data_IF_545740128077
#
_entry.id   IF_545740128077
#
_cell.length_a   1.000
_cell.length_b   1.000
_cell.length_c   1.000
_cell.angle_alpha   90.00
_cell.angle_beta   90.00
_cell.angle_gamma   90.00
#
_symmetry.space_group_name_H-M   'P 1'
#
loop_
_entity.id
_entity.type
_entity.pdbx_description
1 polymer ?
#
# COMPACT_ATOMS: atom_id res chain seq x y z
N UNK A 1 -19.66 2.99 40.39
CA UNK A 1 -18.59 2.80 41.47
C UNK A 1 -16.97 2.20 40.62
N UNK A 2 -17.17 0.79 39.22
CA UNK A 2 -16.29 0.74 38.82
C UNK A 2 -15.31 2.33 38.40
N UNK A 3 -15.92 2.79 37.37
CA UNK A 3 -15.19 4.39 37.10
C UNK A 3 -14.59 5.16 37.86
N UNK A 4 -14.90 5.16 39.18
CA UNK A 4 -13.90 5.74 40.20
C UNK A 4 -12.41 4.74 40.50
N UNK A 5 -12.75 3.41 40.67
CA UNK A 5 -11.43 2.93 40.83
C UNK A 5 -11.10 2.89 39.61
N UNK A 6 -10.87 2.91 38.47
CA UNK A 6 -10.31 2.69 37.28
C UNK A 6 -9.81 4.11 37.18
N UNK A 7 -10.31 5.37 37.75
CA UNK A 7 -9.33 5.85 37.69
C UNK A 7 -8.46 6.90 38.60
N UNK A 8 -8.65 5.62 39.79
CA UNK A 8 -7.96 5.77 40.77
C UNK A 8 -6.84 4.73 40.43
N UNK A 9 -6.60 3.87 39.31
CA UNK A 9 -6.06 3.07 38.75
C UNK A 9 -5.98 1.83 38.89
N UNK A 10 -7.00 1.40 39.54
CA UNK A 10 -7.24 -0.24 40.07
C UNK A 10 -7.05 -0.77 38.46
N UNK A 11 -5.96 -1.59 38.29
CA UNK A 11 -6.51 -2.89 36.99
C UNK A 11 -7.78 -3.17 37.26
N UNK A 12 -7.87 -3.99 37.97
CA UNK A 12 -9.76 -4.66 37.49
C UNK A 12 -10.69 -3.29 37.48
N UNK A 13 -10.80 -2.19 38.44
CA UNK A 13 -11.80 -1.56 38.01
C UNK A 13 -11.63 -0.78 36.72
N UNK A 14 -9.99 -0.57 36.22
CA UNK A 14 -10.28 -0.52 34.70
C UNK A 14 -10.60 -1.25 33.35
N UNK A 15 -10.60 -2.34 34.06
CA UNK A 15 -10.97 -3.67 32.90
C UNK A 15 -12.86 -3.28 32.89
N UNK A 16 -12.69 -3.77 34.45
CA UNK A 16 -14.94 -3.30 34.75
C UNK A 16 -15.53 -2.65 33.76
N UNK A 17 -14.30 -1.53 34.02
CA UNK A 17 -15.32 0.22 33.50
C UNK A 17 -15.23 -0.03 32.18
N UNK A 18 -14.21 -0.44 31.72
CA UNK A 18 -14.08 -0.38 29.95
C UNK A 18 -15.01 -1.63 29.60
N UNK A 19 -15.10 -2.75 30.19
CA UNK A 19 -16.54 -3.71 29.93
C UNK A 19 -17.99 -2.97 29.73
N UNK A 20 -18.20 -1.86 30.66
CA UNK A 20 -19.73 -1.14 31.06
C UNK A 20 -19.43 -0.41 29.78
N UNK A 21 -18.41 0.62 29.33
CA UNK A 21 -18.18 0.91 28.07
C UNK A 21 -18.97 0.35 27.05
N UNK A 22 -17.86 -0.56 26.80
CA UNK A 22 -17.90 -2.04 25.43
C UNK A 22 -19.85 -2.38 25.17
N UNK A 23 -20.54 -2.66 26.38
CA UNK A 23 -21.62 -3.35 26.94
C UNK A 23 -22.90 -2.05 26.66
N UNK A 24 -22.91 -0.87 26.76
CA UNK A 24 -23.52 0.61 26.80
C UNK A 24 -24.53 0.29 28.86
N UNK A 25 -23.49 -0.26 29.27
CA UNK A 25 -24.52 -0.51 30.22
C UNK A 25 -24.12 0.48 31.32
N UNK A 26 -23.10 1.60 31.01
CA UNK A 26 -22.62 2.90 31.72
C UNK A 26 -24.14 3.89 31.81
N UNK A 27 -24.67 3.92 31.02
CA UNK A 27 -25.99 5.06 30.82
C UNK A 27 -27.02 4.76 31.66
N UNK A 28 -27.84 5.33 32.38
CA UNK A 28 -29.31 4.71 32.86
C UNK A 28 -30.41 5.19 31.54
N UNK A 29 -29.96 4.23 30.43
CA UNK A 29 -31.33 4.28 29.19
C UNK A 29 -32.46 3.15 29.38
N UNK A 30 -32.98 3.76 30.03
CA UNK A 30 -34.47 2.57 30.20
C UNK A 30 -35.07 2.56 28.45
N UNK A 31 -34.80 1.62 27.29
CA UNK A 31 -35.75 1.41 26.53
C UNK A 31 -34.36 0.44 26.20
N UNK A 32 -35.60 -0.75 25.28
CA UNK A 32 -34.64 -1.97 24.68
C UNK A 32 -34.56 -1.48 22.90
N UNK A 33 -33.43 -1.04 22.94
CA UNK A 33 -32.84 -0.56 21.67
C UNK A 33 -31.00 -1.42 21.97
N UNK A 34 -30.38 -2.25 21.52
CA UNK A 34 -28.94 -2.70 21.67
C UNK A 34 -28.54 -1.59 20.59
N UNK A 35 -28.02 -0.17 21.67
CA UNK A 35 -26.74 0.97 21.35
C UNK A 35 -25.69 0.05 20.97
N UNK A 36 -25.56 0.33 19.44
CA UNK A 36 -23.79 0.34 19.18
C UNK A 36 -23.63 1.27 20.19
N UNK A 37 -22.45 0.82 20.90
CA UNK A 37 -22.03 1.81 21.96
C UNK A 37 -21.09 2.91 20.73
N UNK A 38 -21.02 4.25 21.52
CA UNK A 38 -20.32 5.22 20.63
C UNK A 38 -19.12 5.00 20.31
N UNK A 39 -18.51 5.88 19.02
CA UNK A 39 -17.36 5.45 18.99
C UNK A 39 -16.21 6.04 20.29
N UNK A 40 -16.76 7.26 21.30
CA UNK A 40 -16.12 8.18 22.03
C UNK A 40 -16.07 6.98 23.42
N UNK A 41 -16.94 5.95 23.79
CA UNK A 41 -17.29 4.75 24.54
C UNK A 41 -15.95 3.66 24.22
N UNK A 42 -16.34 3.46 22.78
CA UNK A 42 -15.05 2.51 21.90
C UNK A 42 -13.52 2.84 22.71
N UNK A 43 -13.21 4.09 22.33
CA UNK A 43 -12.02 4.84 22.25
C UNK A 43 -11.65 4.54 23.85
N UNK A 44 -12.60 5.32 25.03
CA UNK A 44 -12.36 5.03 26.07
C UNK A 44 -12.11 3.92 26.87
N UNK A 45 -13.28 3.26 26.43
CA UNK A 45 -12.74 1.61 26.87
C UNK A 45 -11.60 1.01 26.20
N UNK A 46 -10.63 1.26 25.18
CA UNK A 46 -9.77 0.64 24.54
C UNK A 46 -8.66 1.39 25.22
N UNK A 47 -8.68 2.43 25.69
CA UNK A 47 -7.37 3.15 26.74
C UNK A 47 -7.40 2.51 28.07
N UNK A 48 -8.64 2.24 28.83
CA UNK A 48 -8.60 1.75 29.92
C UNK A 48 -7.69 0.20 30.10
N UNK A 49 -8.61 -0.34 29.05
CA UNK A 49 -8.36 -2.16 28.85
C UNK A 49 -6.27 -1.90 28.56
N UNK A 50 -6.00 -0.88 27.93
CA UNK A 50 -4.43 -0.36 27.54
C UNK A 50 -3.86 -0.40 29.13
N UNK A 51 -4.13 0.44 29.73
CA UNK A 51 -3.93 0.94 31.32
C UNK A 51 -3.95 -0.43 32.34
N UNK A 52 -4.73 -1.19 32.54
CA UNK A 52 -5.30 -2.20 32.56
C UNK A 52 -4.16 -3.95 32.23
N UNK A 53 -4.03 -3.16 31.02
CA UNK A 53 -2.98 -4.45 30.48
C UNK A 53 -1.35 -4.28 30.35
N UNK A 54 -1.06 -2.37 30.99
CA UNK A 54 0.26 -2.37 30.98
C UNK A 54 0.72 -3.11 32.29
N UNK A 55 -0.17 -3.20 33.60
CA UNK A 55 0.30 -3.06 34.82
C UNK A 55 0.59 -4.89 35.02
N UNK A 56 0.29 -5.98 33.42
CA UNK A 56 1.52 -6.75 33.70
C UNK A 56 0.51 -8.00 34.47
N UNK A 57 -0.60 -8.31 35.22
CA UNK A 57 -0.87 -9.15 36.29
C UNK A 57 -2.84 -9.13 36.13
N UNK A 58 -3.33 -8.56 35.28
CA UNK A 58 -4.76 -9.13 35.13
C UNK A 58 -4.72 -9.45 33.47
N UNK A 59 -4.79 -11.08 33.21
CA UNK A 59 -5.31 -11.50 32.15
C UNK A 59 -6.54 -11.98 31.42
N UNK A 60 -7.54 -11.17 31.85
CA UNK A 60 -8.94 -10.74 31.14
C UNK A 60 -8.73 -9.87 29.95
N UNK A 61 -8.14 -8.76 31.04
CA UNK A 61 -7.60 -7.09 29.75
C UNK A 61 -6.79 -7.58 28.54
N UNK A 62 -6.06 -8.55 28.52
CA UNK A 62 -5.22 -9.24 27.32
C UNK A 62 -6.06 -9.96 26.55
N UNK A 63 -7.15 -10.44 26.63
CA UNK A 63 -7.71 -11.29 25.61
C UNK A 63 -9.24 -10.00 25.34
N UNK A 64 -9.07 -9.32 26.00
CA UNK A 64 -10.60 -8.45 25.90
C UNK A 64 -10.33 -7.23 25.60
N UNK A 65 -9.11 -6.97 25.15
CA UNK A 65 -8.11 -6.05 24.51
C UNK A 65 -7.90 -6.49 22.89
N UNK A 66 -7.51 -7.68 22.91
CA UNK A 66 -7.41 -8.31 21.54
C UNK A 66 -8.77 -8.54 20.73
N UNK A 67 -9.68 -9.35 21.30
CA UNK A 67 -11.61 -9.10 21.18
C UNK A 67 -12.03 -7.90 20.80
N UNK A 68 -11.75 -6.73 21.37
CA UNK A 68 -12.11 -5.47 21.12
C UNK A 68 -11.37 -5.18 19.52
N UNK A 69 -9.99 -5.34 19.65
CA UNK A 69 -9.94 -4.46 18.49
C UNK A 69 -10.04 -5.58 17.22
N UNK A 70 -10.33 -7.13 17.13
CA UNK A 70 -10.94 -7.74 16.15
C UNK A 70 -11.72 -7.22 15.64
N UNK A 71 -12.99 -6.95 17.09
CA UNK A 71 -14.43 -6.60 16.41
C UNK A 71 -14.74 -5.49 15.70
N UNK A 72 -13.52 -3.95 16.07
CA UNK A 72 -13.14 -3.02 15.37
C UNK A 72 -12.88 -3.40 13.74
N UNK A 73 -12.03 -3.95 13.86
CA UNK A 73 -11.03 -4.36 12.06
C UNK A 73 -12.22 -4.93 11.63
N UNK A 74 -13.22 -6.06 11.64
CA UNK A 74 -14.17 -6.78 11.28
C UNK A 74 -14.87 -5.59 11.20
N UNK A 75 -15.59 -4.76 11.96
CA UNK A 75 -17.15 -3.78 11.68
C UNK A 75 -16.30 -2.49 10.46
N UNK A 76 -15.46 -2.68 10.40
CA UNK A 76 -14.59 -0.94 9.30
C UNK A 76 -14.23 -1.91 8.19
N UNK A 77 -13.30 -2.35 8.13
CA UNK A 77 -12.62 -2.92 6.74
C UNK A 77 -13.38 -3.91 6.11
N UNK A 78 -14.38 -5.01 7.13
CA UNK A 78 -15.55 -6.51 6.94
C UNK A 78 -14.13 -7.55 7.12
N UNK A 79 -12.66 -6.82 7.31
CA UNK A 79 -11.96 -8.23 7.80
C UNK A 79 -10.72 -7.55 8.84
N UNK A 80 -10.36 -8.86 9.11
CA UNK A 80 -8.85 -8.39 10.09
C UNK A 80 -7.71 -8.50 9.17
N UNK A 81 -7.61 -8.96 8.09
CA UNK A 81 -6.36 -9.10 7.23
C UNK A 81 -6.53 -7.87 6.39
N UNK A 82 -6.81 -6.57 6.57
CA UNK A 82 -6.73 -6.14 5.74
C UNK A 82 -5.23 -5.37 5.93
N UNK A 83 -4.56 -5.63 5.02
CA UNK A 83 -3.19 -4.80 4.87
C UNK A 83 -2.94 -3.38 5.38
N UNK A 84 -2.19 -3.00 6.16
CA UNK A 84 -1.57 -1.82 7.01
C UNK A 84 -2.60 -1.68 8.09
N UNK A 85 -3.62 -2.23 8.57
CA UNK A 85 -4.96 -2.05 9.45
C UNK A 85 -5.04 -3.03 10.04
N UNK A 86 -4.11 -4.57 9.90
CA UNK A 86 -4.62 -5.53 10.66
C UNK A 86 -4.11 -5.99 11.75
N UNK A 87 -5.23 -5.47 12.72
CA UNK A 87 -4.78 -6.30 14.49
C UNK A 87 -4.12 -7.01 14.50
N UNK A 88 -4.16 -8.36 13.70
CA UNK A 88 -3.69 -9.60 14.01
C UNK A 88 -2.28 -9.41 14.74
N UNK A 89 -0.97 -9.17 14.47
CA UNK A 89 -0.26 -8.91 15.04
C UNK A 89 0.19 -8.43 16.88
N UNK A 90 -0.48 -8.28 16.67
CA UNK A 90 -1.04 -7.30 17.78
C UNK A 90 -2.04 -8.36 18.64
N UNK A 91 -2.84 -8.27 18.12
CA UNK A 91 -3.72 -9.44 18.69
C UNK A 91 -3.17 -10.58 19.53
N UNK A 92 -2.28 -11.20 18.48
CA UNK A 92 -1.72 -12.42 18.61
C UNK A 92 -0.72 -12.44 20.09
N UNK A 93 -0.23 -11.27 19.70
CA UNK A 93 1.26 -10.95 21.21
C UNK A 93 -0.25 -10.59 22.46
N UNK A 94 -1.32 -10.02 22.17
CA UNK A 94 -1.67 -10.20 23.48
C UNK A 94 -2.35 -11.65 24.12
N UNK A 95 -2.84 -11.98 23.07
CA UNK A 95 -3.34 -13.22 23.54
C UNK A 95 -2.34 -14.23 24.26
N UNK A 96 -1.32 -14.34 23.80
CA UNK A 96 -0.02 -15.05 24.32
C UNK A 96 0.50 -14.57 26.01
N UNK A 97 0.32 -13.19 26.03
CA UNK A 97 0.57 -12.52 27.53
C UNK A 97 -0.62 -13.36 28.23
N UNK A 98 -1.86 -13.04 27.78
CA UNK A 98 -3.12 -13.46 28.22
C UNK A 98 -3.02 -15.16 29.02
N UNK A 99 -2.38 -16.36 28.41
CA UNK A 99 -2.05 -17.28 28.49
C UNK A 99 -0.95 -17.36 29.23
N UNK A 100 -0.10 -16.51 29.18
CA UNK A 100 1.10 -16.50 30.02
C UNK A 100 1.01 -16.01 32.01
N UNK A 101 -0.33 -15.13 31.87
CA UNK A 101 -0.55 -14.51 32.79
C UNK A 101 -1.35 -15.73 34.16
N UNK A 102 -0.36 -15.50 35.31
CA UNK A 102 -1.12 -16.58 36.21
C UNK A 102 -2.60 -15.98 36.75
N UNK A 103 -2.83 -14.89 36.90
CA UNK A 103 -4.20 -14.30 37.66
C UNK A 103 -5.01 -14.09 36.76
N UNK A 104 -6.39 -13.95 37.46
CA UNK A 104 -7.62 -13.30 36.82
C UNK A 104 -8.14 -13.89 35.80
N UNK A 105 -7.70 -14.75 35.12
CA UNK A 105 -8.22 -15.63 33.68
C UNK A 105 -9.29 -17.06 34.32
N UNK A 106 -10.24 -17.12 34.30
CA UNK A 106 -11.12 -18.45 34.17
C UNK A 106 -11.11 -19.00 33.39
N UNK A 107 -11.55 -20.30 33.34
CA UNK A 107 -11.23 -21.29 32.52
C UNK A 107 -11.61 -21.29 31.12
N UNK A 108 -12.68 -20.66 31.20
CA UNK A 108 -13.29 -20.64 30.03
C UNK A 108 -12.73 -19.49 29.14
N UNK A 109 -12.44 -18.59 30.06
CA UNK A 109 -11.43 -17.28 28.74
C UNK A 109 -10.29 -17.34 28.85
N UNK A 110 -9.62 -18.60 29.38
CA UNK A 110 -8.24 -19.24 28.49
C UNK A 110 -8.66 -20.27 27.99
N UNK A 111 -9.76 -21.09 27.66
CA UNK A 111 -10.37 -21.69 26.54
C UNK A 111 -10.68 -20.78 25.25
N UNK A 112 -11.14 -19.65 25.25
CA UNK A 112 -11.59 -18.78 24.51
C UNK A 112 -10.29 -18.07 23.71
N UNK A 113 -9.33 -18.02 24.83
CA UNK A 113 -7.72 -17.14 24.36
C UNK A 113 -7.24 -18.10 23.42
N UNK A 114 -6.99 -19.69 23.89
CA UNK A 114 -6.32 -20.70 22.77
C UNK A 114 -7.43 -20.94 21.67
N UNK A 115 -8.38 -20.90 21.97
CA UNK A 115 -9.43 -20.89 20.47
C UNK A 115 -9.18 -19.72 19.55
N UNK A 116 -8.97 -18.78 20.09
CA UNK A 116 -8.40 -17.12 19.37
C UNK A 116 -6.74 -17.64 18.19
N UNK A 117 -6.53 -18.02 18.91
CA UNK A 117 -4.65 -18.14 19.12
C UNK A 117 -4.57 -19.38 18.06
N UNK A 118 -5.15 -20.21 18.32
CA UNK A 118 -5.41 -21.47 16.89
C UNK A 118 -5.87 -21.26 15.97
N UNK A 119 -6.60 -20.25 15.87
CA UNK A 119 -7.48 -19.59 14.60
C UNK A 119 -6.60 -18.67 13.92
N UNK A 120 -5.80 -17.75 14.58
CA UNK A 120 -5.13 -17.10 13.65
C UNK A 120 -3.48 -17.51 13.53
N UNK A 121 -3.29 -18.58 14.67
CA UNK A 121 -1.84 -19.33 14.50
C UNK A 121 -1.88 -19.72 13.11
N UNK A 122 -2.91 -20.47 12.18
CA UNK A 122 -3.44 -21.00 11.04
C UNK A 122 -2.57 -20.29 10.33
N UNK A 123 -2.56 -18.64 10.29
CA UNK A 123 -2.24 -18.21 9.18
C UNK A 123 -0.75 -18.10 8.88
N UNK A 124 0.27 -18.51 10.00
CA UNK A 124 1.72 -18.94 9.78
C UNK A 124 2.10 -19.49 9.26
N UNK A 125 1.32 -20.72 8.59
CA UNK A 125 1.53 -21.46 7.85
C UNK A 125 1.68 -21.21 6.50
N UNK A 126 1.32 -20.16 6.34
CA UNK A 126 1.35 -19.49 4.76
C UNK A 126 2.16 -18.34 4.73
N UNK A 127 3.01 -18.06 3.24
CA UNK A 127 3.59 -16.54 3.92
C UNK A 127 2.52 -15.49 3.72
N UNK A 128 2.82 -14.58 4.69
CA UNK A 128 1.70 -13.54 4.59
C UNK A 128 1.57 -12.44 3.15
N UNK A 129 2.39 -12.52 2.31
CA UNK A 129 2.58 -12.01 0.90
C UNK A 129 2.45 -12.37 -0.05
N UNK A 130 2.52 -13.82 -0.30
CA UNK A 130 2.14 -14.18 -1.31
C UNK A 130 1.64 -15.64 -0.99
N UNK A 131 0.98 -15.79 -0.16
CA UNK A 131 -0.08 -17.14 0.25
C UNK A 131 0.80 -18.29 0.14
N UNK A 132 1.91 -18.52 -0.07
CA UNK A 132 2.69 -19.67 -0.09
C UNK A 132 2.99 -20.42 1.22
N UNK A 133 2.15 -21.52 0.93
CA UNK A 133 2.67 -22.33 2.18
C UNK A 133 4.08 -23.05 2.48
N UNK A 134 4.43 -22.78 3.95
CA UNK A 134 5.67 -23.60 3.86
C UNK A 134 6.19 -24.78 3.98
N UNK A 135 7.08 -25.36 3.76
CA UNK A 135 7.32 -27.09 3.65
C UNK A 135 8.41 -27.10 4.45
N UNK A 136 8.41 -28.66 4.80
CA UNK A 136 9.80 -28.98 5.64
C UNK A 136 11.18 -28.61 4.97
N UNK A 137 11.61 -28.62 4.13
CA UNK A 137 12.73 -28.19 2.95
C UNK A 137 12.65 -26.46 3.53
N UNK A 138 11.48 -25.95 2.88
CA UNK A 138 11.80 -24.49 2.19
C UNK A 138 10.61 -23.72 3.86
N UNK A 139 11.05 -24.10 5.15
CA UNK A 139 10.23 -23.23 6.18
C UNK A 139 9.71 -21.86 5.80
N UNK A 140 8.89 -20.98 6.19
CA UNK A 140 8.79 -19.51 6.54
C UNK A 140 9.26 -19.37 7.62
N UNK A 141 10.11 -17.72 7.04
CA UNK A 141 10.96 -17.26 7.95
C UNK A 141 9.80 -15.98 9.05
N UNK A 142 9.81 -16.11 10.23
CA UNK A 142 9.08 -15.56 10.88
C UNK A 142 9.63 -14.01 11.16
N UNK A 143 8.94 -13.04 10.85
CA UNK A 143 8.88 -11.21 11.11
C UNK A 143 9.73 -10.95 12.73
N UNK A 144 10.76 -10.83 12.57
CA UNK A 144 11.85 -10.37 14.05
C UNK A 144 11.20 -9.57 14.60
N UNK A 145 10.51 -8.87 14.45
CA UNK A 145 9.68 -7.76 15.04
C UNK A 145 8.99 -8.04 16.13
N UNK A 146 8.08 -8.60 15.29
CA UNK A 146 6.34 -8.92 15.84
C UNK A 146 6.46 -10.71 16.26
N UNK A 147 6.99 -11.39 15.52
CA UNK A 147 6.84 -13.08 15.81
C UNK A 147 5.83 -13.02 15.44
N UNK A 148 4.91 -12.72 14.38
CA UNK A 148 3.00 -13.06 14.28
C UNK A 148 3.11 -13.50 12.91
N UNK A 149 3.51 -13.06 11.95
CA UNK A 149 3.46 -12.81 10.51
C UNK A 149 5.25 -13.87 9.77
N UNK A 150 4.68 -14.58 8.77
CA UNK A 150 5.33 -15.67 7.92
C UNK A 150 5.61 -15.53 6.65
N UNK A 151 7.12 -15.06 6.10
CA UNK A 151 7.52 -14.98 4.90
C UNK A 151 8.46 -16.39 4.22
N UNK A 152 7.87 -16.86 2.96
CA UNK A 152 8.98 -17.34 1.92
C UNK A 152 10.43 -17.08 1.45
N UNK A 153 10.62 -15.83 1.89
CA UNK A 153 11.73 -15.09 1.53
C UNK A 153 11.71 -13.59 2.06
N UNK A 154 12.68 -13.10 2.04
CA UNK A 154 13.22 -11.89 2.43
C UNK A 154 12.22 -10.77 1.40
N UNK A 155 12.41 -11.23 0.18
CA UNK A 155 11.74 -9.87 -0.76
C UNK A 155 9.93 -10.13 -0.56
N UNK A 156 9.56 -10.86 0.24
CA UNK A 156 8.47 -10.99 0.53
C UNK A 156 8.23 -9.80 1.56
N UNK A 157 9.29 -10.80 2.58
CA UNK A 157 9.09 -9.37 3.80
C UNK A 157 9.20 -8.00 3.47
N UNK A 158 9.93 -7.74 2.76
CA UNK A 158 10.71 -6.35 2.38
C UNK A 158 9.35 -5.59 1.55
N UNK A 159 8.06 -6.53 0.58
CA UNK A 159 7.12 -6.41 -0.14
C UNK A 159 6.10 -6.04 1.30
N UNK A 160 5.84 -7.10 2.07
CA UNK A 160 4.66 -6.71 2.61
C UNK A 160 5.02 -5.91 3.86
N UNK A 161 6.29 -5.57 4.14
CA UNK A 161 6.62 -4.50 5.03
C UNK A 161 6.02 -3.13 4.27
N UNK A 162 6.41 -3.02 2.72
CA UNK A 162 5.70 -1.72 2.20
C UNK A 162 4.61 -1.50 1.73
N UNK A 163 3.94 -2.64 2.04
CA UNK A 163 2.47 -2.61 1.51
C UNK A 163 1.98 -2.57 2.88
N UNK A 164 1.69 -2.63 3.51
CA UNK A 164 1.69 -2.19 5.33
C UNK A 164 1.88 -2.47 6.59
N UNK A 165 2.26 -3.92 6.35
CA UNK A 165 2.46 -4.67 7.40
C UNK A 165 3.64 -3.77 8.46
N UNK A 166 4.12 -2.54 7.94
CA UNK A 166 5.05 -1.50 9.06
C UNK A 166 3.91 -1.09 10.20
N UNK A 167 3.13 -0.82 9.44
CA UNK A 167 2.17 -0.25 10.44
C UNK A 167 1.59 -0.89 11.36
N UNK A 168 1.19 -2.07 11.27
CA UNK A 168 0.47 -3.68 11.96
C UNK A 168 1.72 -4.21 12.48
N UNK A 169 2.77 -3.82 12.60
CA UNK A 169 3.78 -4.31 12.95
C UNK A 169 4.01 -3.91 14.15
N UNK A 170 4.34 -4.46 15.32
CA UNK A 170 4.20 -4.25 16.82
C UNK A 170 5.33 -4.69 17.68
N UNK A 171 6.45 -4.27 18.08
CA UNK A 171 7.17 -4.51 19.14
C UNK A 171 6.36 -4.96 20.34
N UNK A 172 6.87 -6.01 21.48
CA UNK A 172 5.87 -5.74 22.85
C UNK A 172 6.29 -4.86 23.54
N UNK A 173 7.48 -3.95 23.27
CA UNK A 173 7.03 -2.41 24.05
C UNK A 173 5.99 -1.79 24.00
N UNK A 174 5.73 -1.80 22.34
CA UNK A 174 4.57 -0.87 21.91
C UNK A 174 2.95 -1.25 22.09
N UNK A 175 2.88 -2.67 22.48
CA UNK A 175 1.71 -3.27 22.26
C UNK A 175 0.45 -2.40 23.32
N UNK A 176 1.03 -2.60 24.18
CA UNK A 176 -0.17 -1.66 25.13
C UNK A 176 -0.35 0.05 25.15
N UNK A 177 0.40 0.68 24.27
CA UNK A 177 0.47 2.04 23.65
C UNK A 177 -0.87 2.43 22.73
N UNK A 178 -1.36 2.83 23.89
CA UNK A 178 -2.36 3.81 23.03
C UNK A 178 -2.65 4.39 22.08
N UNK A 179 -1.70 5.50 21.96
CA UNK A 179 -1.55 5.97 21.11
C UNK A 179 -1.11 5.35 19.38
N UNK A 180 -0.02 4.40 19.95
CA UNK A 180 0.20 3.47 18.65
C UNK A 180 -1.00 3.00 18.23
N UNK A 181 -1.68 2.37 19.11
CA UNK A 181 -3.47 1.88 18.72
C UNK A 181 -3.86 2.58 17.94
N UNK A 182 -3.96 4.06 18.37
CA UNK A 182 -5.01 4.76 17.72
C UNK A 182 -4.77 5.21 16.61
N UNK A 183 -3.21 4.91 16.29
CA UNK A 183 -2.47 5.67 14.91
C UNK A 183 -3.13 4.04 14.26
N UNK A 184 -2.64 3.04 14.69
CA UNK A 184 -3.62 2.04 14.23
C UNK A 184 -4.95 2.13 13.43
N UNK A 185 -5.70 2.48 14.12
CA UNK A 185 -7.10 2.67 13.94
C UNK A 185 -7.54 3.99 13.81
N UNK A 186 -7.89 3.46 11.99
CA UNK A 186 -8.30 5.30 11.48
C UNK A 186 -9.33 5.85 11.92
N UNK A 187 -10.85 5.39 12.71
CA UNK A 187 -11.60 6.33 13.16
C UNK A 187 -11.62 7.68 14.41
N UNK A 188 -10.76 6.55 15.28
CA UNK A 188 -10.65 7.34 16.50
C UNK A 188 -10.19 8.97 16.46
N UNK A 189 -9.97 9.13 15.44
CA UNK A 189 -9.86 10.34 15.11
C UNK A 189 -10.91 11.04 14.21
N UNK A 190 -11.95 10.66 13.57
CA UNK A 190 -12.23 11.05 12.12
C UNK A 190 -13.82 12.12 12.08
N UNK A 191 -14.48 12.55 13.56
CA UNK A 191 -15.37 12.95 13.92
C UNK A 191 -15.38 13.91 15.37
N UNK A 192 -14.67 14.96 14.90
CA UNK A 192 -14.93 16.19 16.24
C UNK A 192 -13.90 16.70 16.69
N UNK A 193 -12.50 15.86 17.15
CA UNK A 193 -10.98 16.46 17.57
C UNK A 193 -10.69 17.63 16.97
N UNK A 194 -11.25 18.81 17.09
CA UNK A 194 -10.39 20.16 17.30
C UNK A 194 -9.03 20.01 17.80
N UNK A 195 -7.83 20.26 17.43
CA UNK A 195 -6.72 19.89 17.93
C UNK A 195 -6.65 21.43 18.62
N UNK A 196 -7.21 21.34 19.42
CA UNK A 196 -6.91 22.69 20.80
C UNK A 196 -6.05 22.32 21.43
N UNK A 197 -4.79 22.57 21.32
CA UNK A 197 -3.84 23.17 22.19
C UNK A 197 -2.85 21.82 22.87
N UNK A 198 -3.30 20.76 22.90
CA UNK A 198 -2.38 19.49 23.90
C UNK A 198 -1.41 18.85 22.89
N UNK A 199 0.28 19.47 23.21
CA UNK A 199 1.05 18.63 22.37
C UNK A 199 1.13 17.18 22.64
N UNK A 200 0.95 16.35 21.78
CA UNK A 200 1.49 14.98 21.94
C UNK A 200 2.60 14.73 22.64
N UNK A 201 2.00 13.54 23.87
CA UNK A 201 3.64 13.08 24.32
C UNK A 201 4.72 12.84 23.50
N UNK A 202 5.75 13.46 23.11
CA UNK A 202 7.06 13.24 22.02
C UNK A 202 6.82 11.47 22.31
N UNK A 203 6.83 10.88 21.30
CA UNK A 203 7.66 9.20 21.38
C UNK A 203 9.14 9.39 22.58
N UNK A 204 9.68 8.57 22.78
CA UNK A 204 10.71 8.87 22.79
C UNK A 204 11.57 9.11 21.89
N UNK A 205 12.60 10.07 22.40
CA UNK A 205 13.52 10.94 21.63
C UNK A 205 14.60 10.09 20.35
N UNK A 206 14.02 9.32 19.82
CA UNK A 206 14.81 8.56 19.07
C UNK A 206 14.13 8.01 17.65
N UNK A 207 12.48 8.81 17.51
CA UNK A 207 11.82 8.98 16.31
C UNK A 207 11.27 10.61 16.65
N UNK A 208 12.20 11.08 15.44
CA UNK A 208 11.63 12.78 15.30
C UNK A 208 10.33 12.78 14.59
N UNK A 209 9.82 13.06 14.58
CA UNK A 209 8.35 13.27 13.37
C UNK A 209 8.63 13.38 12.13
N UNK A 210 9.23 12.59 11.25
CA UNK A 210 9.62 12.48 10.17
C UNK A 210 8.15 12.69 9.02
N UNK A 211 8.23 13.99 8.39
CA UNK A 211 6.94 13.76 7.21
C UNK A 211 7.36 12.76 6.69
N UNK A 212 6.08 12.59 6.28
CA UNK A 212 5.13 11.33 5.19
C UNK A 212 6.41 11.10 4.14
N UNK A 213 6.60 12.62 3.91
CA UNK A 213 8.01 12.58 2.75
C UNK A 213 9.38 11.81 3.42
N UNK A 214 9.51 11.92 4.86
CA UNK A 214 11.08 11.07 5.38
C UNK A 214 10.68 10.05 5.70
N UNK A 215 9.21 9.38 5.87
CA UNK A 215 9.45 7.82 5.97
C UNK A 215 9.20 7.37 4.21
N UNK A 216 8.74 7.86 3.59
CA UNK A 216 9.23 7.30 2.14
C UNK A 216 10.96 7.44 1.43
N UNK A 217 11.96 8.38 2.44
CA UNK A 217 12.81 8.57 2.45
C UNK A 217 13.96 7.54 2.90
N UNK A 218 13.30 6.69 3.97
CA UNK A 218 13.79 6.18 4.92
C UNK A 218 14.68 5.38 4.43
N UNK A 219 16.02 5.29 4.75
CA UNK A 219 17.17 4.30 4.66
C UNK A 219 17.05 2.98 5.14
N UNK A 220 15.91 2.76 5.49
CA UNK A 220 15.45 1.17 5.36
C UNK A 220 16.04 0.11 4.61
N UNK A 221 16.87 1.01 3.35
CA UNK A 221 17.13 -0.02 2.41
C UNK A 221 18.65 -0.24 2.67
N UNK A 222 19.02 0.71 3.45
CA UNK A 222 20.64 0.42 3.97
C UNK A 222 20.66 -0.17 5.17
N UNK A 223 19.73 -0.37 6.26
CA UNK A 223 20.15 -1.09 7.41
C UNK A 223 19.59 -3.15 6.87
N UNK A 224 19.30 -3.34 5.86
CA UNK A 224 19.07 -4.37 5.27
C UNK A 224 20.07 -4.83 4.05
N UNK A 225 21.53 -4.42 4.69
CA UNK A 225 22.98 -5.02 4.26
C UNK A 225 22.68 -5.53 2.53
N UNK A 226 23.08 -4.47 1.65
CA UNK A 226 23.29 -4.59 0.06
C UNK A 226 24.16 -5.96 -0.28
N UNK A 227 25.03 -6.72 0.85
CA UNK A 227 26.29 -7.16 0.47
C UNK A 227 26.54 -8.64 -0.02
N UNK A 228 25.69 -9.28 -0.37
CA UNK A 228 25.40 -10.59 -0.97
C UNK A 228 24.37 -11.09 -1.64
N UNK A 229 23.73 -9.99 -2.81
CA UNK A 229 22.74 -10.90 -3.22
C UNK A 229 23.38 -10.49 -5.02
N UNK A 230 23.37 -11.47 -5.94
CA UNK A 230 23.54 -11.36 -7.07
C UNK A 230 22.75 -10.21 -8.16
N UNK A 231 23.43 -9.22 -7.75
CA UNK A 231 23.06 -7.82 -8.38
C UNK A 231 21.62 -7.24 -9.34
N UNK A 232 21.69 -8.60 -10.28
CA UNK A 232 21.24 -8.28 -11.16
C UNK A 232 20.16 -8.98 -11.70
N UNK A 233 19.91 -10.13 -10.94
CA UNK A 233 18.68 -10.79 -11.24
C UNK A 233 17.86 -10.11 -9.77
N UNK A 234 17.92 -9.64 -8.62
CA UNK A 234 17.90 -8.66 -8.03
C UNK A 234 16.73 -7.56 -8.16
N UNK A 235 17.84 -6.49 -9.15
CA UNK A 235 17.90 -5.34 -10.04
C UNK A 235 16.70 -5.83 -10.80
N UNK A 236 16.37 -6.49 -11.79
CA UNK A 236 15.48 -7.04 -12.56
C UNK A 236 14.48 -7.17 -12.23
N UNK A 237 14.05 -8.27 -11.07
CA UNK A 237 13.18 -8.41 -10.48
C UNK A 237 12.23 -7.50 -9.55
N UNK A 238 13.62 -6.76 -9.27
CA UNK A 238 12.95 -5.19 -7.92
C UNK A 238 12.50 -4.36 -9.39
N UNK A 239 12.99 -3.92 -10.79
CA UNK A 239 12.80 -2.79 -11.97
C UNK A 239 11.47 -3.42 -12.49
N UNK A 240 10.86 -4.98 -12.70
CA UNK A 240 9.73 -4.95 -13.07
C UNK A 240 8.57 -5.55 -12.58
N UNK A 241 9.09 -5.37 -10.91
CA UNK A 241 7.87 -5.03 -9.91
C UNK A 241 7.65 -3.52 -9.58
N UNK A 242 8.51 -2.86 -9.78
CA UNK A 242 8.22 -1.40 -9.28
C UNK A 242 7.87 -0.87 -10.93
N UNK A 243 7.89 -1.46 -12.15
CA UNK A 243 6.97 -0.93 -13.17
C UNK A 243 5.52 -1.71 -12.99
N UNK A 244 5.06 -3.08 -12.22
CA UNK A 244 4.03 -3.04 -12.09
C UNK A 244 3.46 -2.25 -10.75
N UNK A 245 3.78 -1.73 -9.85
CA UNK A 245 3.31 -0.83 -8.56
C UNK A 245 3.10 0.42 -9.23
N UNK A 246 4.07 1.18 -10.07
CA UNK A 246 3.66 2.45 -10.62
C UNK A 246 2.37 2.30 -11.56
N UNK A 247 2.49 1.37 -12.26
CA UNK A 247 0.77 1.08 -13.22
C UNK A 247 0.30 0.50 -12.22
N UNK A 248 0.26 0.04 -11.25
CA UNK A 248 -1.33 -0.22 -10.04
C UNK A 248 -1.30 0.85 -9.28
N UNK A 249 -0.72 1.69 -8.66
CA UNK A 249 -0.75 3.29 -8.16
C UNK A 249 -1.47 3.98 -8.91
N UNK A 250 -0.73 4.05 -10.45
CA UNK A 250 -1.99 4.56 -11.20
C UNK A 250 -3.10 4.66 -11.32
N UNK A 251 -2.84 3.11 -11.72
CA UNK A 251 -4.65 3.19 -12.01
C UNK A 251 -5.44 3.25 -10.31
N UNK A 252 -5.19 2.82 -9.34
CA UNK A 252 -5.80 3.75 -8.21
C UNK A 252 -5.94 4.92 -7.51
N UNK A 253 -5.17 5.57 -8.39
CA UNK A 253 -5.13 6.91 -8.30
C UNK A 253 -6.54 7.75 -9.29
N UNK A 254 -6.02 7.15 -10.19
CA UNK A 254 -7.25 7.66 -11.01
C UNK A 254 -9.16 6.54 -10.80
N UNK A 255 -9.00 6.01 -10.03
CA UNK A 255 -9.89 5.25 -9.17
C UNK A 255 -10.64 6.06 -8.33
N UNK A 256 -9.98 6.42 -7.41
CA UNK A 256 -10.20 7.08 -6.64
C UNK A 256 -10.74 8.56 -6.86
N UNK A 257 -10.14 8.83 -7.59
CA UNK A 257 -10.44 10.87 -8.50
C UNK A 257 -11.62 10.66 -9.53
N UNK A 258 -12.38 9.71 -8.85
CA UNK A 258 -13.74 9.60 -9.90
C UNK A 258 -14.85 9.95 -9.40
N UNK A 259 -15.07 11.63 -9.76
CA UNK A 259 -15.91 12.15 -10.52
C UNK A 259 -15.98 11.97 -11.81
N UNK A 260 -15.04 11.29 -12.09
CA UNK A 260 -14.76 10.93 -13.50
C UNK A 260 -14.20 9.47 -13.80
N UNK A 261 -14.44 8.71 -13.90
CA UNK A 261 -14.06 7.25 -14.24
C UNK A 261 -13.83 7.10 -15.59
N UNK A 262 -13.83 8.33 -16.60
CA UNK A 262 -13.57 8.19 -17.68
C UNK A 262 -12.39 8.35 -18.68
N UNK A 263 -11.30 9.05 -17.85
CA UNK A 263 -9.61 9.25 -18.09
C UNK A 263 -8.63 8.01 -18.52
N UNK A 264 -9.09 7.39 -17.01
CA UNK A 264 -8.18 6.27 -17.80
C UNK A 264 -8.48 4.96 -18.29
N UNK A 265 -9.81 4.21 -18.14
CA UNK A 265 -10.83 4.01 -19.67
C UNK A 265 -10.76 4.42 -20.25
N UNK A 266 -10.51 6.01 -20.95
CA UNK A 266 -10.31 6.39 -22.52
C UNK A 266 -8.77 6.09 -22.73
N UNK A 267 -7.59 6.28 -21.75
CA UNK A 267 -6.10 6.26 -22.04
C UNK A 267 -6.35 4.65 -22.69
N UNK A 268 -6.70 3.70 -21.49
CA UNK A 268 -7.02 2.14 -21.88
C UNK A 268 -7.48 2.35 -23.31
N UNK A 269 -8.51 2.63 -23.85
CA UNK A 269 -9.40 2.12 -25.17
C UNK A 269 -8.39 2.90 -26.15
N UNK A 270 -8.16 4.30 -25.91
CA UNK A 270 -7.44 4.78 -27.21
C UNK A 270 -5.81 3.67 -27.20
N UNK A 271 -5.29 3.46 -25.70
CA UNK A 271 -4.05 2.53 -26.09
C UNK A 271 -4.20 1.23 -26.86
N UNK A 272 -5.90 0.23 -26.64
CA UNK A 272 -6.00 -0.58 -27.13
C UNK A 272 -6.51 -0.09 -28.60
N UNK A 273 -6.89 1.03 -29.03
CA UNK A 273 -7.41 1.52 -30.48
C UNK A 273 -5.54 1.32 -31.03
N UNK A 274 -4.80 1.93 -30.63
CA UNK A 274 -3.80 2.05 -31.05
C UNK A 274 -2.50 1.25 -31.91
N UNK A 275 -3.06 0.28 -30.81
CA UNK A 275 -2.21 -1.59 -31.01
C UNK A 275 -2.76 -2.26 -31.94
N UNK A 276 -4.65 -2.01 -31.60
CA UNK A 276 -4.93 -2.79 -32.98
C UNK A 276 -4.84 -2.38 -34.49
N UNK A 277 -4.72 -1.00 -34.20
CA UNK A 277 -4.13 -0.68 -35.94
C UNK A 277 -2.48 -1.25 -36.32
N UNK A 278 -1.55 -1.01 -35.41
CA UNK A 278 -0.62 -1.50 -35.38
C UNK A 278 0.20 -2.67 -36.07
N UNK A 279 0.49 -2.57 -38.01
CA UNK A 279 1.08 -3.73 -38.18
C UNK A 279 1.61 -4.82 -37.45
N UNK A 280 2.27 -4.44 -36.20
CA UNK A 280 3.35 -5.80 -35.68
C UNK A 280 2.37 -5.61 -34.33
N UNK A 281 1.47 -5.24 -33.91
CA UNK A 281 0.42 -5.85 -33.09
C UNK A 281 0.44 -7.29 -32.16
N UNK A 282 1.01 -8.34 -33.42
CA UNK A 282 0.82 -9.54 -33.12
C UNK A 282 2.39 -10.20 -32.01
N UNK A 283 3.66 -9.53 -32.97
CA UNK A 283 4.70 -9.79 -32.43
C UNK A 283 5.12 -8.69 -30.92
N UNK A 284 4.21 -7.54 -31.27
CA UNK A 284 4.52 -6.87 -29.67
C UNK A 284 3.65 -7.74 -28.41
N UNK A 285 2.52 -7.90 -28.87
CA UNK A 285 1.69 -8.88 -27.69
C UNK A 285 2.22 -9.76 -27.00
N UNK A 286 3.06 -10.54 -28.68
CA UNK A 286 4.15 -11.92 -28.10
C UNK A 286 5.38 -11.79 -27.19
N UNK A 287 5.70 -10.26 -26.93
CA UNK A 287 6.88 -10.03 -26.62
C UNK A 287 6.58 -9.65 -25.21
N UNK A 288 5.18 -9.39 -24.94
CA UNK A 288 4.51 -8.25 -23.57
C UNK A 288 4.74 -9.64 -22.84
N UNK A 289 3.50 -10.64 -24.07
CA UNK A 289 3.43 -12.34 -22.80
C UNK A 289 4.48 -13.14 -22.23
N UNK A 290 5.76 -13.06 -23.49
CA UNK A 290 6.95 -13.71 -22.89
C UNK A 290 7.77 -13.05 -21.73
N UNK A 291 7.64 -12.02 -21.23
CA UNK A 291 8.37 -11.18 -20.22
C UNK A 291 7.33 -11.65 -19.06
N UNK A 292 6.19 -11.38 -19.37
CA UNK A 292 5.50 -11.63 -18.37
C UNK A 292 4.93 -13.74 -17.54
N UNK A 293 5.04 -14.10 -18.90
CA UNK A 293 5.51 -15.60 -18.46
C UNK A 293 6.36 -16.03 -17.42
N UNK A 294 7.64 -14.91 -17.97
CA UNK A 294 9.09 -15.57 -17.47
C UNK A 294 9.31 -14.94 -16.64
N UNK A 295 9.12 -13.57 -16.31
CA UNK A 295 8.75 -13.12 -14.93
C UNK A 295 7.82 -13.29 -13.91
N UNK A 296 6.98 -14.21 -13.86
CA UNK A 296 6.39 -15.33 -13.13
C UNK A 296 6.58 -16.36 -12.90
N UNK A 297 7.47 -16.91 -13.89
CA UNK A 297 8.57 -18.35 -13.57
C UNK A 297 9.80 -17.93 -12.72
N UNK A 298 10.30 -16.92 -13.19
CA UNK A 298 11.37 -16.69 -12.54
C UNK A 298 11.17 -16.05 -11.01
N UNK A 299 9.92 -15.75 -10.24
CA UNK A 299 9.14 -14.85 -9.30
C UNK A 299 8.69 -16.23 -8.17
N UNK A 300 8.42 -17.08 -9.15
CA UNK A 300 7.30 -18.48 -8.26
C UNK A 300 8.01 -19.76 -8.37
N UNK A 301 9.19 -19.79 -9.80
CA UNK A 301 9.59 -21.55 -9.74
C UNK A 301 10.08 -22.12 -8.97
N UNK A 302 10.60 -23.37 -8.56
CA UNK A 302 10.90 -23.89 -8.04
C UNK A 302 12.59 -23.45 -8.05
N UNK A 303 13.59 -23.04 -6.99
CA UNK A 303 14.93 -23.27 -7.64
C UNK A 303 15.61 -23.70 -7.85
N UNK A 304 15.65 -24.24 -9.65
CA UNK A 304 16.75 -25.05 -9.71
C UNK A 304 17.75 -24.28 -9.91
N UNK A 305 19.11 -25.36 -10.26
CA UNK A 305 20.20 -25.09 -10.43
C UNK A 305 20.30 -24.61 -11.89
N UNK A 306 19.22 -24.29 -12.43
CA UNK A 306 19.73 -23.46 -13.98
C UNK A 306 19.65 -22.38 -14.38
N UNK A 307 19.11 -21.12 -13.36
CA UNK A 307 19.31 -20.07 -13.02
C UNK A 307 19.89 -19.37 -13.95
N UNK A 308 21.32 -19.60 -14.77
CA UNK A 308 21.76 -19.06 -15.50
C UNK A 308 21.06 -19.37 -17.45
N UNK A 309 20.33 -20.36 -17.35
CA UNK A 309 19.43 -20.28 -18.72
C UNK A 309 17.98 -19.55 -18.50
N UNK A 310 17.86 -19.49 -17.11
CA UNK A 310 16.06 -18.83 -16.73
C UNK A 310 16.93 -17.23 -16.95
N UNK A 311 17.64 -16.83 -16.57
CA UNK A 311 18.86 -15.57 -16.67
C UNK A 311 18.72 -14.89 -18.10
N UNK A 312 19.20 -16.13 -19.25
CA UNK A 312 19.16 -15.36 -20.35
C UNK A 312 17.92 -15.49 -21.00
N UNK A 313 17.39 -16.05 -20.92
CA UNK A 313 16.06 -16.51 -21.36
C UNK A 313 14.84 -15.17 -21.07
N UNK A 314 15.21 -14.65 -19.86
CA UNK A 314 14.45 -13.37 -19.57
C UNK A 314 15.03 -12.06 -20.09
N UNK A 315 16.39 -12.19 -19.91
CA UNK A 315 17.28 -10.89 -20.84
C UNK A 315 16.78 -11.26 -22.66
N UNK A 316 16.79 -11.85 -22.96
CA UNK A 316 16.54 -12.84 -24.72
C UNK A 316 14.42 -11.47 -24.72
N UNK A 317 14.09 -12.19 -23.73
CA UNK A 317 12.35 -11.67 -23.75
C UNK A 317 12.37 -10.28 -23.51
N UNK A 318 13.38 -9.78 -22.23
CA UNK A 318 13.41 -8.07 -22.36
C UNK A 318 13.49 -7.24 -23.75
N UNK A 319 14.42 -7.92 -24.21
CA UNK A 319 15.29 -7.36 -25.21
C UNK A 319 14.38 -6.88 -26.91
N UNK A 320 13.74 -8.51 -26.70
CA UNK A 320 12.51 -8.40 -27.92
C UNK A 320 11.37 -7.50 -27.66
N UNK A 321 11.20 -7.71 -26.14
CA UNK A 321 9.96 -6.65 -25.90
C UNK A 321 10.29 -4.68 -25.88
N UNK A 322 11.67 -4.72 -25.90
CA UNK A 322 12.04 -3.25 -25.89
C UNK A 322 12.07 -2.85 -27.65
N UNK A 323 12.80 -3.92 -28.25
CA UNK A 323 12.21 -3.66 -29.50
C UNK A 323 11.23 -3.80 -30.20
N UNK A 324 10.59 -4.31 -29.92
CA UNK A 324 8.48 -3.91 -30.58
C UNK A 324 8.77 -2.74 -30.05
N UNK A 325 8.73 -2.15 -28.74
CA UNK A 325 8.05 -1.36 -28.11
C UNK A 325 8.74 0.17 -28.72
N UNK A 326 10.06 0.12 -29.43
CA UNK A 326 10.50 1.11 -30.23
C UNK A 326 9.76 0.91 -31.51
N UNK A 327 9.33 -0.19 -31.83
CA UNK A 327 8.87 0.03 -33.57
C UNK A 327 7.19 0.40 -33.48
N UNK A 328 6.77 0.13 -32.19
CA UNK A 328 5.47 0.44 -31.92
C UNK A 328 5.30 2.56 -31.71
N UNK A 329 6.31 2.67 -31.22
CA UNK A 329 6.31 4.12 -30.98
C UNK A 329 6.60 4.87 -32.18
N UNK A 330 7.67 4.49 -32.50
CA UNK A 330 8.24 4.67 -34.17
C UNK A 330 7.05 4.99 -35.21
N UNK A 331 6.02 4.30 -35.10
CA UNK A 331 4.90 3.78 -35.66
C UNK A 331 3.77 5.18 -35.12
N UNK A 332 3.32 5.12 -33.61
CA UNK A 332 2.55 6.52 -33.46
C UNK A 332 3.28 7.44 -34.10
N UNK A 333 4.60 7.50 -33.82
CA UNK A 333 4.79 9.15 -34.45
C UNK A 333 4.54 9.20 -35.29
N UNK A 334 4.57 8.43 -36.07
CA UNK A 334 4.26 8.44 -37.91
C UNK A 334 2.85 8.37 -38.03
N UNK A 335 2.29 8.25 -37.72
CA UNK A 335 0.20 8.07 -37.59
C UNK A 335 0.20 9.38 -36.93
N UNK A 336 1.20 9.82 -35.98
CA UNK A 336 0.39 11.23 -35.57
C UNK A 336 0.70 12.28 -36.71
N UNK A 337 1.91 12.43 -37.18
CA UNK A 337 2.17 13.32 -38.06
C UNK A 337 1.49 13.35 -39.53
N UNK A 338 1.21 11.79 -40.11
CA UNK A 338 0.22 11.43 -40.88
C UNK A 338 -1.47 12.88 -40.77
N UNK A 339 -1.77 11.99 -39.50
CA UNK A 339 -3.06 12.60 -39.01
C UNK A 339 -3.12 14.53 -38.67
N UNK A 340 -1.87 15.21 -38.50
CA UNK A 340 -1.64 16.45 -38.67
C UNK A 340 -1.70 16.97 -40.06
N UNK A 341 -0.94 16.23 -40.57
CA UNK A 341 -0.36 16.26 -42.35
C UNK A 341 -1.77 16.45 -42.99
N UNK A 342 -2.60 15.58 -42.70
CA UNK A 342 -3.93 15.61 -43.28
C UNK A 342 -4.98 17.00 -42.90
N UNK A 343 -4.87 17.34 -41.59
CA UNK A 343 -5.51 18.11 -41.02
C UNK A 343 -5.15 19.73 -41.61
N UNK A 344 -3.56 19.65 -42.21
CA UNK A 344 -3.05 20.35 -42.58
C UNK A 344 -3.68 20.48 -43.87
N UNK A 345 -3.71 19.88 -44.79
CA UNK A 345 -4.49 19.58 -46.18
C UNK A 345 -5.89 20.21 -46.27
N UNK A 346 -6.73 19.25 -45.19
CA UNK A 346 -7.98 19.50 -45.22
C UNK A 346 -8.13 21.68 -45.42
N UNK A 347 -7.38 21.83 -43.96
CA UNK A 347 -7.45 23.55 -43.59
C UNK A 347 -7.31 24.01 -45.13
N UNK A 348 -6.17 23.58 -45.91
CA UNK A 348 -5.25 24.33 -47.35
C UNK A 348 -6.34 24.77 -47.92
N UNK A 349 -7.22 23.31 -48.41
CA UNK A 349 -8.09 23.19 -49.53
C UNK A 349 -9.13 23.59 -49.16
N UNK A 350 -9.73 23.70 -47.86
CA UNK A 350 -10.95 25.05 -47.31
C UNK A 350 -10.72 26.10 -47.51
N UNK A 351 -9.57 26.83 -46.93
CA UNK A 351 -9.26 28.26 -47.29
C UNK A 351 -9.05 28.71 -48.64
N UNK A 352 -8.67 27.33 -49.69
CA UNK A 352 -8.38 28.34 -50.82
C UNK A 352 -9.95 28.16 -51.45
N UNK A 353 -10.87 27.42 -51.36
CA UNK A 353 -12.04 27.42 -52.36
C UNK A 353 -13.58 27.98 -51.85
N UNK A 354 -12.98 28.79 -50.50
CA UNK A 354 -14.09 30.11 -49.65
C UNK A 354 -13.06 31.13 -50.13
N UNK A 355 -13.85 32.21 -51.12
CA UNK A 355 -13.04 33.26 -51.62
C UNK A 355 -12.95 34.43 -50.57
N UNK A 356 -11.82 34.12 -50.21
CA UNK A 356 -11.45 35.36 -48.74
C UNK A 356 -12.16 36.85 -48.80
N UNK A 357 -12.40 37.18 -49.50
CA UNK A 357 -13.12 38.31 -49.76
C UNK A 357 -13.82 39.23 -49.06
N UNK A 358 -15.19 37.93 -48.04
CA UNK A 358 -16.17 38.62 -47.25
C UNK A 358 -15.53 38.19 -45.40
N UNK A 359 -14.46 37.51 -45.02
CA UNK A 359 -14.51 37.02 -44.09
C UNK A 359 -13.81 38.24 -42.81
N UNK A 360 -14.86 39.33 -43.10
CA UNK A 360 -14.16 40.55 -41.34
C UNK A 360 -14.30 39.70 -40.21
N UNK A 361 -14.08 39.05 -40.03
CA UNK A 361 -14.74 39.01 -38.04
C UNK A 361 -13.76 37.31 -37.98
N UNK A 362 -13.97 37.57 -36.36
CA UNK A 362 -12.66 36.91 -35.48
C UNK A 362 -12.27 35.65 -35.71
N UNK A 363 -13.23 35.12 -36.28
CA UNK A 363 -12.64 33.36 -36.91
C UNK A 363 -11.12 33.56 -37.26
N UNK A 364 -11.00 34.23 -38.06
CA UNK A 364 -9.48 34.29 -38.82
C UNK A 364 -8.14 34.26 -37.59
N UNK A 365 -8.30 34.96 -36.53
CA UNK A 365 -7.59 34.69 -35.68
C UNK A 365 -7.79 33.49 -35.09
N UNK A 366 -8.64 32.88 -34.59
CA UNK A 366 -8.77 31.12 -34.42
C UNK A 366 -7.98 30.33 -34.87
N UNK A 367 -8.43 30.48 -36.22
CA UNK A 367 -7.61 29.62 -37.44
C UNK A 367 -5.59 29.86 -37.14
N UNK A 368 -5.41 31.37 -36.86
CA UNK A 368 -4.24 31.31 -36.97
C UNK A 368 -3.08 31.05 -35.23
N UNK A 369 -4.43 31.68 -34.32
CA UNK A 369 -3.87 30.65 -33.01
C UNK A 369 -4.07 29.20 -33.01
N UNK A 370 -4.98 28.33 -33.24
CA UNK A 370 -4.90 27.16 -33.80
C UNK A 370 -3.79 26.10 -34.29
N UNK A 371 -3.40 26.94 -36.00
CA UNK A 371 -2.13 26.34 -36.82
C UNK A 371 -1.09 26.85 -35.85
N UNK A 372 -0.65 28.10 -34.83
CA UNK A 372 0.46 28.29 -34.17
C UNK A 372 0.39 27.19 -33.07
N UNK A 373 -0.19 26.93 -32.61
CA UNK A 373 -0.58 25.52 -31.46
C UNK A 373 0.24 24.60 -32.09
N UNK A 374 -0.56 24.34 -33.52
CA UNK A 374 -0.15 22.89 -34.20
C UNK A 374 0.91 22.95 -34.49
N UNK A 375 1.88 24.08 -34.93
CA UNK A 375 3.73 23.93 -35.55
C UNK A 375 4.21 24.11 -33.79
N UNK A 376 3.87 24.61 -32.99
CA UNK A 376 4.54 24.37 -31.44
C UNK A 376 4.18 23.01 -30.81
N UNK A 377 3.63 22.33 -31.53
CA UNK A 377 3.29 20.41 -30.97
C UNK A 377 4.51 20.15 -31.44
N UNK A 378 4.69 20.14 -32.52
CA UNK A 378 5.12 19.09 -34.04
C UNK A 378 6.61 19.53 -33.40
N UNK A 379 7.04 20.90 -33.24
CA UNK A 379 8.55 20.87 -32.81
C UNK A 379 9.11 20.58 -31.02
N UNK A 380 9.08 19.06 -30.85
CA UNK A 380 9.40 18.21 -29.87
C UNK A 380 10.50 19.39 -28.87
N UNK A 381 10.49 19.36 -27.97
CA UNK A 381 11.11 20.02 -26.73
C UNK A 381 12.57 19.58 -27.35
N UNK A 382 13.29 19.83 -27.83
CA UNK A 382 14.72 19.71 -27.98
C UNK A 382 15.41 19.47 -26.81
N UNK A 383 15.72 18.54 -25.68
CA UNK A 383 16.66 18.63 -24.29
C UNK A 383 17.57 19.22 -25.05
N UNK A 384 17.92 20.74 -24.28
CA UNK A 384 19.03 21.33 -24.31
C UNK A 384 20.10 20.77 -23.70
N UNK A 385 21.19 19.98 -23.97
CA UNK A 385 22.31 19.19 -23.54
C UNK A 385 23.20 20.03 -22.92
N UNK A 386 22.79 20.85 -21.67
CA UNK A 386 23.77 21.94 -21.20
C UNK A 386 25.38 20.92 -20.91
N UNK A 387 25.60 20.99 -21.41
CA UNK A 387 27.17 20.16 -21.26
C UNK A 387 27.96 21.20 -20.19
N UNK A 388 28.38 20.61 -19.08
CA UNK A 388 28.82 21.23 -17.77
C UNK A 388 30.50 21.10 -18.68
N UNK A 389 31.60 22.14 -19.24
CA UNK A 389 32.49 21.41 -19.04
C UNK A 389 33.43 21.38 -18.21
N UNK A 390 34.08 20.37 -17.58
CA UNK A 390 35.09 20.45 -16.17
C UNK A 390 35.99 21.08 -16.52
N UNK A 391 36.39 22.10 -15.64
CA UNK A 391 37.81 22.23 -16.12
C UNK A 391 38.90 21.87 -14.78
N UNK A 392 39.77 21.14 -15.49
CA UNK A 392 40.79 20.28 -14.84
C UNK A 392 41.46 21.76 -14.50
N UNK A 393 41.73 21.70 -12.91
CA UNK A 393 42.93 22.32 -12.07
C UNK A 393 44.22 21.20 -11.94
N UNK A 394 45.24 21.62 -13.06
CA UNK A 394 46.65 21.44 -12.96
C UNK A 394 46.89 21.73 -11.52
N UNK A 395 47.61 20.82 -10.79
CA UNK A 395 48.85 20.77 -9.74
C UNK A 395 49.20 19.72 -9.79
#
# INVERSE_FOLDING_TARGET
MYKVAATYGHARGQYEYALCLLQGTGVSNTCEQAYDASNEEVEEAIQFLCRSSTKGFYGPSYTYLAKTLIDIAEKLHGTVYAVGKSPIPRVLQMLALGMECPYGISDALRDETSKLIKHYENSKNKCSNCGMTGSQTHPLRICTMCGCVAYCSNVCQKRDYRDGHKFDCCSKNDLFNFQSLRLTLPWVSKSGWKREGVQLPQLSNHTEERSLMQMVKDETDEVYGEENQDYDDYVLANLMLRMRQNIEMFLNRESQNSNSPSILKQQIDIFAESIAEYPGQQDFIEAMEAVRKLGNSAAHGPKLECNKLVQLECEKAVREYRLQKERFEKYRERKTKDSIDTVKDLIATKVWKDDIRDISGPMVLWVGVLLVLLDRKGKGVKKIKQGKARQRKVM
#
